data_IF_878256348020
#
_entry.id   IF_878256348020
#
_cell.length_a   1.000
_cell.length_b   1.000
_cell.length_c   1.000
_cell.angle_alpha   90.00
_cell.angle_beta   90.00
_cell.angle_gamma   90.00
#
_symmetry.space_group_name_H-M   'P 1'
#
loop_
_entity.id
_entity.type
_entity.pdbx_description
1 polymer ?
#
# COMPACT_ATOMS: atom_id res chain seq x y z
N UNK A 1 -3.20 -10.28 5.05
CA UNK A 1 -1.50 -10.65 5.28
C UNK A 1 -0.89 -9.69 4.16
N UNK A 2 -1.06 -10.52 2.47
CA UNK A 2 -0.35 -10.17 1.12
C UNK A 2 -0.67 -8.85 1.03
N UNK A 3 -1.87 -8.41 0.89
CA UNK A 3 -2.31 -6.60 0.78
C UNK A 3 -1.48 -6.06 1.72
N UNK A 4 -1.15 -6.37 2.82
CA UNK A 4 -0.34 -5.61 3.22
C UNK A 4 1.11 -5.61 3.27
N UNK A 5 1.98 -6.44 2.76
CA UNK A 5 3.26 -6.44 2.18
C UNK A 5 3.18 -5.74 1.15
N UNK A 6 1.87 -5.90 -0.08
CA UNK A 6 2.06 -5.44 -1.21
C UNK A 6 2.22 -3.61 -0.89
N UNK A 7 0.97 -3.51 0.06
CA UNK A 7 1.00 -1.50 0.45
C UNK A 7 2.32 -1.24 1.22
N UNK A 8 2.87 -2.45 1.96
CA UNK A 8 4.56 -1.86 2.47
C UNK A 8 5.26 -1.33 1.16
N UNK A 9 5.63 -2.23 -0.23
CA UNK A 9 5.85 -1.96 -1.08
C UNK A 9 5.92 -1.29 -1.94
N UNK A 10 4.47 -0.79 -2.03
CA UNK A 10 3.88 -0.26 -3.53
C UNK A 10 4.39 1.52 -2.70
N UNK A 11 4.22 1.76 -1.44
CA UNK A 11 4.80 2.85 -0.39
C UNK A 11 6.04 2.71 -0.06
N UNK A 12 6.38 2.33 -0.24
CA UNK A 12 8.34 1.99 0.16
C UNK A 12 8.49 2.40 1.63
N UNK A 13 7.51 1.89 2.33
CA UNK A 13 7.86 1.88 3.79
C UNK A 13 9.14 1.44 4.86
N UNK A 14 9.52 1.31 5.60
CA UNK A 14 9.95 1.14 6.59
C UNK A 14 10.51 -0.86 6.75
N UNK A 15 11.85 -0.68 6.39
CA UNK A 15 12.35 -2.32 6.89
C UNK A 15 11.93 -3.04 7.80
N UNK A 16 11.82 -2.11 8.74
CA UNK A 16 11.13 -2.45 10.39
C UNK A 16 10.01 -3.24 10.44
N UNK A 17 9.12 -2.96 9.00
CA UNK A 17 7.70 -3.12 8.60
C UNK A 17 7.66 -4.68 8.42
N UNK A 18 8.94 -5.10 7.92
CA UNK A 18 8.46 -6.29 7.69
C UNK A 18 9.21 -8.02 8.42
N UNK A 19 9.70 -7.25 9.76
CA UNK A 19 9.35 -8.22 11.07
C UNK A 19 8.02 -8.04 11.90
N UNK A 20 7.57 -6.62 11.58
CA UNK A 20 6.37 -6.73 12.50
C UNK A 20 5.14 -7.41 11.61
N UNK A 21 4.94 -7.51 10.29
CA UNK A 21 4.11 -8.16 9.59
C UNK A 21 4.63 -9.59 9.65
N UNK A 22 5.64 -9.94 9.65
CA UNK A 22 5.84 -12.02 10.20
C UNK A 22 4.78 -12.13 11.34
N UNK A 23 5.79 -11.12 12.57
CA UNK A 23 4.88 -11.36 13.44
C UNK A 23 3.54 -10.97 13.78
N UNK A 24 2.83 -10.29 13.18
CA UNK A 24 1.07 -10.45 12.89
C UNK A 24 0.35 -11.58 12.07
N UNK A 25 1.03 -11.95 11.08
CA UNK A 25 0.97 -13.20 10.56
C UNK A 25 1.04 -14.35 11.34
N UNK A 26 2.30 -14.68 12.20
CA UNK A 26 2.89 -15.97 12.60
C UNK A 26 1.41 -15.77 14.08
N UNK A 27 1.29 -14.61 14.78
CA UNK A 27 -0.16 -14.56 15.81
C UNK A 27 -1.16 -15.36 15.17
N UNK A 28 -1.58 -14.91 13.82
CA UNK A 28 -3.03 -15.45 13.24
C UNK A 28 -3.01 -16.50 12.53
N UNK A 29 -1.64 -17.38 12.81
CA UNK A 29 -1.70 -18.41 12.23
C UNK A 29 -1.06 -18.49 10.73
N UNK A 30 -0.66 -17.71 10.38
CA UNK A 30 -0.02 -17.62 9.05
C UNK A 30 1.51 -17.34 9.02
N UNK A 31 2.31 -18.34 7.95
CA UNK A 31 3.33 -18.22 8.00
C UNK A 31 3.73 -17.28 6.94
N UNK A 32 4.27 -15.93 7.21
CA UNK A 32 5.18 -15.61 6.17
C UNK A 32 6.15 -15.02 6.36
N UNK A 33 7.43 -15.38 5.40
CA UNK A 33 8.96 -15.31 5.47
C UNK A 33 9.18 -14.17 4.82
N UNK A 34 10.50 -13.53 4.73
CA UNK A 34 11.43 -12.56 3.78
C UNK A 34 11.36 -13.28 2.27
N UNK A 35 11.25 -14.42 1.85
CA UNK A 35 11.84 -14.94 0.65
C UNK A 35 10.13 -14.23 -0.39
N UNK A 36 8.96 -14.40 1.02
CA UNK A 36 7.31 -13.64 0.14
C UNK A 36 7.58 -12.17 0.21
N UNK A 37 8.16 -11.77 0.77
CA UNK A 37 8.78 -9.98 0.51
C UNK A 37 9.66 -10.18 -0.80
N UNK A 38 10.46 -10.64 -1.23
CA UNK A 38 11.37 -10.43 -2.03
C UNK A 38 10.78 -10.56 -3.17
N UNK A 39 9.66 -12.05 -3.69
CA UNK A 39 8.70 -12.26 -4.62
C UNK A 39 7.82 -11.60 -5.09
N UNK A 40 7.18 -10.88 -3.52
CA UNK A 40 6.35 -9.81 -3.99
C UNK A 40 7.40 -8.46 -4.54
N UNK A 41 8.34 -8.43 -4.15
CA UNK A 41 8.95 -6.74 -4.16
C UNK A 41 9.35 -7.02 -6.01
N UNK A 42 9.52 -7.85 -6.34
CA UNK A 42 9.81 -8.12 -7.89
C UNK A 42 8.37 -7.96 -9.00
N UNK A 43 7.13 -7.98 -8.33
CA UNK A 43 5.76 -7.93 -8.57
C UNK A 43 5.27 -6.33 -8.43
N UNK A 44 5.61 -6.05 -7.23
CA UNK A 44 4.92 -4.64 -6.72
C UNK A 44 5.72 -3.37 -7.28
N UNK A 45 5.18 -2.77 -7.94
CA UNK A 45 6.08 -1.18 -8.20
C UNK A 45 6.06 -0.41 -6.87
N UNK A 46 6.97 0.50 -7.24
CA UNK A 46 7.11 1.92 -5.65
C UNK A 46 6.56 2.58 -6.81
N UNK A 47 5.04 2.91 -5.92
CA UNK A 47 4.62 3.66 -6.84
C UNK A 47 3.95 5.56 -5.89
N UNK A 48 4.93 5.60 -4.74
CA UNK A 48 5.12 6.78 -3.53
C UNK A 48 6.40 7.16 -3.39
N UNK A 49 6.39 8.98 -3.17
CA UNK A 49 7.61 9.29 -2.69
C UNK A 49 7.20 10.27 -1.79
N UNK A 50 7.28 9.16 -0.30
CA UNK A 50 6.95 10.25 0.71
C UNK A 50 8.16 10.28 1.67
N UNK A 51 8.66 11.04 2.13
CA UNK A 51 9.82 11.32 3.42
C UNK A 51 9.87 9.93 3.94
N UNK A 52 10.84 9.19 4.38
CA UNK A 52 12.16 9.52 4.39
C UNK A 52 12.89 9.31 2.73
N UNK A 53 11.74 8.90 2.11
CA UNK A 53 12.22 8.41 0.13
C UNK A 53 11.97 8.86 -0.76
N UNK A 54 11.02 10.12 0.02
CA UNK A 54 10.68 11.73 -1.06
C UNK A 54 10.79 13.00 -0.06
N UNK A 55 10.19 14.08 -0.35
CA UNK A 55 10.36 15.26 0.28
C UNK A 55 8.89 15.92 0.99
N UNK A 56 8.03 15.22 0.35
CA UNK A 56 6.73 15.12 0.42
C UNK A 56 6.18 14.54 2.10
N UNK A 57 5.74 14.99 2.69
CA UNK A 57 5.19 14.12 4.35
C UNK A 57 4.08 13.37 3.57
N UNK A 58 3.54 13.07 5.01
CA UNK A 58 2.33 12.35 4.90
C UNK A 58 1.00 13.03 4.98
N UNK A 59 0.92 14.17 4.58
CA UNK A 59 -0.31 15.31 4.78
C UNK A 59 -0.38 15.78 2.83
N UNK A 60 1.23 15.93 2.53
CA UNK A 60 1.34 16.24 0.90
C UNK A 60 0.66 14.68 0.32
N UNK A 61 1.55 13.77 0.73
CA UNK A 61 0.87 12.38 0.43
C UNK A 61 -0.49 12.34 0.01
N UNK A 62 -1.56 12.43 2.04
CA UNK A 62 -2.75 12.70 1.38
C UNK A 62 -3.70 13.48 0.70
N UNK A 63 -2.81 15.03 0.61
CA UNK A 63 -3.65 15.89 -0.49
C UNK A 63 -3.11 15.37 -1.29
N UNK A 64 -2.36 14.71 -2.01
CA UNK A 64 -2.16 13.58 -3.61
C UNK A 64 -3.34 13.27 -3.89
N UNK A 65 -3.52 12.12 -2.84
CA UNK A 65 -5.17 11.25 -2.72
C UNK A 65 -4.49 10.07 -2.06
N UNK A 66 -3.89 10.57 -1.24
CA UNK A 66 -3.29 9.31 -0.18
C UNK A 66 -3.41 7.73 0.11
N UNK A 67 -4.46 7.03 0.82
CA UNK A 67 -4.20 5.64 0.93
C UNK A 67 -5.68 5.26 -0.23
N UNK A 68 -6.23 5.92 -0.42
CA UNK A 68 -7.95 5.81 -1.49
C UNK A 68 -7.12 5.45 -2.61
N UNK A 69 -6.16 6.59 -2.64
CA UNK A 69 -5.91 6.39 -4.55
C UNK A 69 -5.04 5.73 -4.56
N UNK A 70 -4.22 5.19 -3.80
CA UNK A 70 -3.63 4.63 -3.82
C UNK A 70 -3.70 2.84 -3.43
N UNK A 71 -4.97 2.36 -2.96
CA UNK A 71 -5.29 1.14 -3.18
C UNK A 71 -6.36 1.30 -4.34
N UNK A 72 -7.14 2.33 -5.12
CA UNK A 72 -8.08 2.04 -5.94
C UNK A 72 -6.59 1.53 -7.27
N UNK A 73 -5.91 2.58 -7.23
CA UNK A 73 -4.67 2.23 -8.38
C UNK A 73 -4.03 0.89 -8.59
N UNK A 74 -3.71 0.24 -6.71
CA UNK A 74 -3.48 -1.39 -6.78
C UNK A 74 -4.54 -2.30 -7.04
N UNK A 75 -5.77 -1.75 -7.09
CA UNK A 75 -7.00 -2.90 -7.06
C UNK A 75 -7.27 -3.19 -8.71
N UNK A 76 -7.11 -1.52 -9.26
CA UNK A 76 -7.73 -1.30 -10.90
C UNK A 76 -6.44 -2.48 -11.67
N UNK A 77 -5.07 -2.46 -10.78
CA UNK A 77 -4.15 -3.16 -11.38
C UNK A 77 -3.86 -4.94 -11.33
N UNK A 78 -4.96 -5.29 -10.23
CA UNK A 78 -5.17 -6.62 -10.21
C UNK A 78 -4.27 -7.51 -8.78
N UNK A 79 -3.52 -6.17 -8.61
CA UNK A 79 -2.29 -6.20 -7.40
C UNK A 79 -2.63 -6.61 -6.28
N UNK A 80 -4.08 -6.02 -5.44
CA UNK A 80 -4.40 -6.28 -4.60
C UNK A 80 -5.72 -7.38 -4.63
N UNK A 81 -5.72 -8.21 -3.38
CA UNK A 81 -6.75 -9.17 -3.10
C UNK A 81 -8.22 -8.05 -2.76
N UNK A 82 -9.52 -7.74 -3.30
CA UNK A 82 -10.69 -6.95 -3.47
C UNK A 82 -11.39 -7.86 -2.22
N UNK A 83 -11.73 -9.47 -2.98
CA UNK A 83 -12.57 -10.09 -1.76
C UNK A 83 -12.48 -10.97 -0.47
N UNK A 84 -11.85 -9.60 0.51
CA UNK A 84 -11.84 -10.06 1.97
C UNK A 84 -12.56 -9.29 2.77
N UNK A 85 -12.53 -9.80 3.91
CA UNK A 85 -13.27 -9.45 5.03
C UNK A 85 -12.80 -8.40 5.36
N UNK A 86 -13.36 -7.10 5.67
CA UNK A 86 -12.42 -5.97 6.52
C UNK A 86 -13.34 -5.23 7.37
N UNK A 87 -13.06 -4.43 8.39
CA UNK A 87 -14.02 -3.73 9.58
C UNK A 87 -14.93 -2.57 9.04
N UNK A 88 -14.96 -2.60 7.46
CA UNK A 88 -15.71 -2.00 6.77
C UNK A 88 -17.62 -2.30 7.28
N UNK A 89 -18.10 -2.03 6.61
CA UNK A 89 -19.98 -2.05 6.51
C UNK A 89 -19.88 -3.28 5.44
N UNK A 90 -19.33 -3.14 4.17
CA UNK A 90 -19.63 -3.63 3.10
C UNK A 90 -18.39 -4.65 3.05
N UNK A 91 -18.23 -6.37 2.92
CA UNK A 91 -17.37 -6.79 2.41
C UNK A 91 -16.14 -6.71 0.87
N UNK A 92 -15.19 -6.43 1.07
CA UNK A 92 -13.81 -6.09 0.10
C UNK A 92 -13.04 -4.81 0.36
N UNK A 93 -12.64 -4.64 -0.26
CA UNK A 93 -11.56 -3.59 -0.85
C UNK A 93 -12.00 -2.44 -1.22
N UNK A 94 -13.24 -2.02 -1.91
CA UNK A 94 -13.77 -0.95 -2.37
C UNK A 94 -14.26 0.18 -1.28
N UNK A 95 -14.32 -0.11 -0.04
CA UNK A 95 -14.43 0.68 0.95
C UNK A 95 -13.51 1.85 1.15
N UNK A 96 -12.40 1.02 0.64
CA UNK A 96 -10.41 2.02 0.86
C UNK A 96 -10.81 2.76 0.19
N UNK A 97 -11.43 2.94 -1.30
CA UNK A 97 -11.50 3.93 -2.49
C UNK A 97 -12.43 5.08 -1.98
N UNK A 98 -13.05 5.43 -0.57
CA UNK A 98 -13.35 6.14 -0.52
C UNK A 98 -12.74 7.21 0.72
N UNK A 99 -12.71 8.66 1.05
CA UNK A 99 -12.28 9.33 2.42
C UNK A 99 -13.96 9.54 3.17
N UNK A 100 -13.24 10.11 4.38
CA UNK A 100 -14.50 10.19 5.62
C UNK A 100 -14.51 11.51 4.89
N UNK A 101 -15.84 12.40 5.11
CA UNK A 101 -15.86 13.76 4.75
C UNK A 101 -17.07 13.86 6.31
N UNK A 102 -17.37 15.16 6.61
CA UNK A 102 -18.04 15.88 7.47
C UNK A 102 -18.87 16.75 6.85
N UNK A 103 -20.16 16.59 6.56
CA UNK A 103 -20.52 17.58 5.64
C UNK A 103 -22.45 17.78 6.33
N UNK A 104 -22.75 18.77 6.44
CA UNK A 104 -24.02 19.24 7.83
C UNK A 104 -23.52 18.42 8.42
N UNK A 105 -22.55 18.55 9.31
CA UNK A 105 -22.48 17.72 11.07
C UNK A 105 -23.05 16.20 10.68
N UNK A 106 -22.62 15.67 8.95
CA UNK A 106 -23.00 14.36 9.02
C UNK A 106 -21.06 13.27 8.34
N UNK A 107 -21.31 12.69 9.23
CA UNK A 107 -20.02 11.68 7.99
C UNK A 107 -20.95 11.10 7.13
N UNK A 108 -20.28 11.13 5.60
CA UNK A 108 -20.32 10.69 4.76
C UNK A 108 -18.97 10.31 4.09
N UNK A 109 -19.22 9.03 3.66
CA UNK A 109 -18.11 8.42 2.50
C UNK A 109 -17.94 8.94 1.29
N UNK A 110 -17.18 9.67 0.39
CA UNK A 110 -16.78 10.25 -0.80
C UNK A 110 -16.50 9.32 -1.33
N UNK A 111 -16.11 9.03 -2.73
CA UNK A 111 -15.26 8.43 -3.75
C UNK A 111 -14.00 9.40 -3.43
N UNK A 112 -12.77 8.78 -3.54
CA UNK A 112 -11.37 9.30 -3.67
C UNK A 112 -10.91 9.88 -4.86
N UNK A 113 -10.64 10.60 -5.70
CA UNK A 113 -9.87 11.16 -6.92
C UNK A 113 -9.41 9.99 -7.78
N UNK A 114 -10.02 9.83 -9.25
CA UNK A 114 -9.95 8.43 -10.05
C UNK A 114 -8.57 8.62 -10.22
N UNK A 115 -7.57 9.86 -9.86
CA UNK A 115 -6.00 9.42 -9.92
C UNK A 115 -5.13 10.60 -9.10
N UNK A 116 -3.94 10.60 -8.89
CA UNK A 116 -3.49 11.18 -7.98
C UNK A 116 -3.69 12.80 -8.55
N UNK A 117 -3.68 13.38 -7.67
CA UNK A 117 -3.26 14.83 -7.88
C UNK A 117 -2.06 15.62 -7.86
N UNK A 118 -0.69 14.81 -7.88
CA UNK A 118 0.04 14.93 -7.86
C UNK A 118 1.16 13.80 -7.74
N UNK A 119 1.36 13.59 -9.14
CA UNK A 119 2.13 12.27 -9.22
C UNK A 119 3.60 12.59 -9.68
N UNK A 120 4.17 13.46 -8.58
CA UNK A 120 5.85 13.42 -8.24
C UNK A 120 5.41 12.72 -6.90
N UNK A 121 4.37 12.70 -5.89
CA UNK A 121 4.47 12.21 -4.64
C UNK A 121 3.69 11.07 -5.07
N UNK A 122 2.43 10.77 -5.80
CA UNK A 122 1.89 9.40 -5.94
C UNK A 122 2.05 9.17 -7.12
N UNK A 123 2.33 8.26 -7.89
CA UNK A 123 2.71 7.61 -9.41
C UNK A 123 1.61 6.72 -9.67
N UNK A 124 1.46 6.50 -11.01
CA UNK A 124 0.90 5.35 -11.07
C UNK A 124 1.74 3.80 -11.00
N UNK A 125 0.76 2.27 -11.59
CA UNK A 125 1.60 1.47 -11.74
C UNK A 125 2.04 1.29 -13.09
N UNK A 126 1.65 1.80 -14.06
CA UNK A 126 2.26 2.65 -15.40
C UNK A 126 3.27 3.16 -15.33
N UNK A 127 3.29 4.08 -14.52
CA UNK A 127 4.05 5.24 -14.28
C UNK A 127 4.98 5.20 -13.03
N UNK A 128 5.25 3.92 -12.49
CA UNK A 128 5.91 4.15 -11.22
C UNK A 128 6.99 4.61 -11.07
N UNK A 129 7.61 4.88 -10.03
CA UNK A 129 9.13 5.70 -9.47
C UNK A 129 10.24 4.26 -9.45
N UNK A 130 9.56 3.03 -9.01
CA UNK A 130 10.72 2.60 -9.38
C UNK A 130 9.79 0.90 -9.98
N UNK A 131 10.60 -0.03 -10.61
CA UNK A 131 9.52 -1.56 -11.31
C UNK A 131 8.93 -2.35 -9.98
N UNK A 132 9.86 -2.21 -8.87
CA UNK A 132 9.88 -2.99 -7.74
C UNK A 132 9.88 -2.61 -6.47
N UNK A 133 9.56 -3.01 -5.15
CA UNK A 133 9.21 -2.17 -4.60
C UNK A 133 10.58 -2.04 -3.55
N UNK A 134 11.77 -2.52 -3.82
CA UNK A 134 12.91 -1.99 -3.38
C UNK A 134 13.44 -3.06 -2.13
N UNK A 135 13.03 -4.15 -1.83
CA UNK A 135 13.21 -5.09 -0.87
C UNK A 135 13.84 -5.99 -1.82
N UNK A 136 15.19 -6.71 -1.01
CA UNK A 136 16.08 -7.72 -1.58
C UNK A 136 16.54 -8.82 -0.56
N UNK A 137 15.99 -9.94 -0.44
CA UNK A 137 16.55 -11.10 -0.10
C UNK A 137 17.49 -11.19 -0.07
N UNK A 138 18.88 -11.42 0.64
CA UNK A 138 20.43 -11.94 -0.12
C UNK A 138 19.99 -13.13 0.73
N UNK A 139 21.15 -14.32 -0.02
CA UNK A 139 21.73 -15.76 0.81
C UNK A 139 22.54 -15.56 0.37
N UNK A 140 23.63 -16.15 1.52
CA UNK A 140 25.06 -16.98 1.48
C UNK A 140 25.13 -17.52 2.41
N UNK A 141 26.93 -18.00 3.08
CA UNK A 141 27.26 -18.40 3.52
C UNK A 141 27.14 -17.91 5.07
N UNK A 142 26.94 -16.43 4.76
CA UNK A 142 26.96 -15.51 6.11
C UNK A 142 25.44 -15.32 6.64
N UNK A 143 24.32 -16.10 5.88
CA UNK A 143 22.87 -16.25 6.55
C UNK A 143 22.30 -15.63 4.95
#
# INVERSE_FOLDING_TARGET
IVNAVIGLLASGGSTNHTMHLIAIARASGIVLNWDDFDKLSKAVPLITKIYPNGPADVNHFQAAGGMGVLIAELLRNGLLHEDILTVADQRGMNNYCQEPKLIDEKLIWVPVPETSLDTQVLGTVEKPFATGGGLHVMHGNLG
#
